data_IF_323897442446
#
_entry.id   IF_323897442446
#
_cell.length_a   1.000
_cell.length_b   1.000
_cell.length_c   1.000
_cell.angle_alpha   90.00
_cell.angle_beta   90.00
_cell.angle_gamma   90.00
#
_symmetry.space_group_name_H-M   'P 1'
#
loop_
_entity.id
_entity.type
_entity.pdbx_description
1 polymer ?
#
# COMPACT_ATOMS: atom_id res chain seq x y z
N UNK A 1 24.89 3.31 -19.97
CA UNK A 1 25.48 3.80 -19.66
C UNK A 1 27.18 2.27 -18.82
N UNK A 2 28.18 2.91 -18.86
CA UNK A 2 29.11 2.18 -17.81
C UNK A 2 28.63 2.51 -16.08
N UNK A 3 28.08 1.78 -15.57
CA UNK A 3 28.20 1.80 -14.15
C UNK A 3 29.26 2.04 -13.66
N UNK A 4 29.85 3.09 -12.59
CA UNK A 4 30.97 3.38 -12.72
C UNK A 4 30.74 2.56 -11.00
N UNK A 5 31.93 1.58 -11.13
CA UNK A 5 31.64 0.62 -9.54
C UNK A 5 32.45 1.41 -8.54
N UNK A 6 31.94 2.46 -7.93
CA UNK A 6 32.27 3.35 -6.66
C UNK A 6 33.35 2.00 -6.04
N UNK A 7 33.95 1.83 -6.17
CA UNK A 7 34.84 0.90 -4.82
C UNK A 7 34.67 1.43 -3.14
N UNK A 8 34.80 1.16 -2.28
CA UNK A 8 34.60 1.48 -0.77
C UNK A 8 35.90 2.27 -0.33
N UNK A 9 35.71 3.31 0.32
CA UNK A 9 36.99 4.13 0.71
C UNK A 9 37.99 3.51 2.08
N UNK A 10 39.01 3.36 1.40
CA UNK A 10 39.40 2.86 2.82
C UNK A 10 39.89 3.95 3.66
N UNK A 11 39.27 3.65 4.69
CA UNK A 11 39.91 4.08 5.96
C UNK A 11 40.87 4.79 6.31
N UNK A 12 41.60 4.06 6.64
CA UNK A 12 43.34 4.17 6.99
C UNK A 12 43.94 5.88 5.84
N UNK A 13 43.38 6.02 4.40
CA UNK A 13 43.51 6.84 3.63
C UNK A 13 43.18 8.31 4.26
N UNK A 14 42.14 8.72 5.35
CA UNK A 14 41.69 9.61 5.22
C UNK A 14 40.75 9.64 4.29
N UNK A 15 39.99 9.30 3.80
CA UNK A 15 38.92 9.91 3.09
C UNK A 15 38.29 11.29 3.35
N UNK A 16 37.67 12.10 2.57
CA UNK A 16 36.95 13.23 2.81
C UNK A 16 35.84 13.51 2.92
N UNK A 17 35.09 14.40 4.23
CA UNK A 17 33.95 13.95 4.44
C UNK A 17 33.04 13.79 3.35
N UNK A 18 32.98 14.57 2.37
CA UNK A 18 32.25 14.48 1.28
C UNK A 18 32.44 13.44 0.55
N UNK A 19 33.15 12.56 0.61
CA UNK A 19 33.65 11.27 -0.29
C UNK A 19 33.02 9.93 0.31
N UNK A 20 33.02 10.08 1.93
CA UNK A 20 32.47 9.16 2.55
C UNK A 20 30.76 9.59 2.92
N UNK A 21 30.00 10.61 2.86
CA UNK A 21 28.80 11.13 2.73
C UNK A 21 28.35 10.28 1.56
N UNK A 22 28.86 10.71 0.42
CA UNK A 22 28.64 10.20 -0.60
C UNK A 22 28.51 8.22 -0.80
N UNK A 23 29.56 8.21 -0.56
CA UNK A 23 29.46 6.74 -0.21
C UNK A 23 28.65 5.90 0.16
N UNK A 24 28.15 6.49 1.57
CA UNK A 24 26.95 6.38 2.43
C UNK A 24 25.66 6.28 2.10
N UNK A 25 25.46 7.28 0.89
CA UNK A 25 24.32 7.46 0.38
C UNK A 25 24.25 6.25 -0.91
N UNK A 26 25.12 6.22 -1.58
CA UNK A 26 24.63 5.09 -2.37
C UNK A 26 24.86 3.56 -1.47
N UNK A 27 25.18 3.26 -0.65
CA UNK A 27 25.06 2.28 0.18
C UNK A 27 23.75 2.24 0.70
N UNK A 28 22.59 2.77 0.47
CA UNK A 28 21.36 3.16 0.87
C UNK A 28 20.37 1.86 0.49
N UNK A 29 20.28 0.67 1.06
CA UNK A 29 19.05 -0.08 0.93
C UNK A 29 17.84 0.54 0.51
N UNK A 30 17.29 0.52 -0.68
CA UNK A 30 15.79 1.07 -0.95
C UNK A 30 15.08 -0.10 -0.31
N UNK A 31 14.15 0.07 -0.26
CA UNK A 31 12.56 -0.66 -0.40
C UNK A 31 12.80 -1.55 -1.44
N UNK A 32 12.47 -3.16 -1.49
CA UNK A 32 11.79 -3.77 -2.81
C UNK A 32 10.28 -3.02 -3.14
N UNK A 33 10.60 -2.62 -4.65
CA UNK A 33 9.15 -1.82 -5.19
C UNK A 33 8.95 -3.27 -5.58
N UNK A 34 7.73 -3.67 -5.92
CA UNK A 34 7.02 -4.87 -6.22
C UNK A 34 6.74 -4.46 -7.93
N UNK A 35 7.49 -3.72 -8.46
CA UNK A 35 7.24 -3.42 -9.87
C UNK A 35 7.30 -4.13 -10.76
N UNK A 36 6.21 -5.00 -11.57
CA UNK A 36 6.94 -5.90 -12.14
C UNK A 36 7.78 -6.17 -13.60
N UNK A 37 9.18 -5.20 -13.49
CA UNK A 37 9.91 -4.94 -14.69
C UNK A 37 11.10 -6.60 -14.27
N UNK A 38 11.01 -7.23 -15.13
CA UNK A 38 12.37 -8.36 -14.70
C UNK A 38 13.59 -7.69 -14.87
N UNK A 39 13.35 -6.23 -15.57
CA UNK A 39 14.58 -5.63 -15.36
C UNK A 39 14.93 -4.40 -14.85
N UNK A 40 14.07 -4.85 -13.49
CA UNK A 40 14.64 -3.80 -12.57
C UNK A 40 15.04 -4.69 -11.27
N UNK A 41 14.79 -5.97 -11.23
CA UNK A 41 15.31 -6.76 -10.43
C UNK A 41 17.60 -6.69 -10.44
N UNK A 42 17.61 -5.96 -11.52
CA UNK A 42 18.59 -5.39 -11.40
C UNK A 42 18.81 -4.54 -10.08
N UNK A 43 19.15 -5.29 -8.68
CA UNK A 43 20.12 -4.81 -7.31
C UNK A 43 21.16 -3.83 -8.12
N UNK A 44 21.33 -2.99 -8.38
CA UNK A 44 21.98 -2.18 -8.31
C UNK A 44 23.41 -2.43 -7.46
N UNK A 45 24.03 -3.27 -8.66
CA UNK A 45 25.08 -4.59 -7.11
C UNK A 45 25.52 -4.13 -6.83
N UNK A 46 25.58 -4.25 -5.41
CA UNK A 46 25.93 -3.27 -4.42
C UNK A 46 27.76 -2.69 -4.59
N UNK A 47 28.63 -2.01 -4.64
CA UNK A 47 29.55 -2.02 -5.11
C UNK A 47 30.82 -2.67 -4.31
N UNK A 48 30.51 -3.56 -3.05
CA UNK A 48 31.05 -4.83 -3.01
C UNK A 48 30.09 -5.52 -2.21
N UNK A 49 30.32 -6.75 -2.23
CA UNK A 49 29.95 -7.70 -0.87
C UNK A 49 29.51 -7.37 -0.46
N UNK A 50 28.29 -7.87 0.48
CA UNK A 50 27.63 -7.82 1.35
C UNK A 50 28.34 -7.71 2.86
N UNK A 51 29.39 -9.05 3.01
CA UNK A 51 30.60 -8.66 4.22
C UNK A 51 31.27 -8.06 4.75
N UNK A 52 32.04 -7.06 2.67
CA UNK A 52 33.00 -6.20 2.92
C UNK A 52 32.14 -4.50 3.38
N UNK A 53 30.79 -4.63 2.66
CA UNK A 53 29.97 -3.36 3.05
C UNK A 53 30.39 -3.23 4.49
N UNK A 54 29.60 -4.47 4.99
CA UNK A 54 29.51 -4.72 6.30
C UNK A 54 30.77 -4.70 7.12
N UNK A 55 31.62 -4.64 7.35
CA UNK A 55 33.14 -4.67 7.44
C UNK A 55 33.55 -2.91 7.46
N UNK A 56 33.18 -2.62 6.70
CA UNK A 56 32.94 -0.63 5.84
C UNK A 56 32.82 -0.04 7.19
N UNK A 57 31.35 -0.10 7.18
CA UNK A 57 30.58 0.56 7.89
C UNK A 57 30.63 0.31 9.46
N UNK A 58 31.47 -1.08 9.99
CA UNK A 58 31.77 -1.20 11.37
C UNK A 58 33.26 -0.63 11.56
N UNK A 59 33.88 -0.43 10.06
CA UNK A 59 35.19 0.62 10.29
C UNK A 59 35.21 1.66 10.68
N UNK A 60 34.06 2.49 10.67
CA UNK A 60 33.25 3.57 10.49
C UNK A 60 33.13 3.97 12.10
N UNK A 61 32.30 3.17 12.61
CA UNK A 61 31.94 3.30 14.06
C UNK A 61 33.43 3.27 14.91
N UNK A 62 33.84 2.75 14.28
CA UNK A 62 35.60 2.48 14.79
C UNK A 62 36.75 3.94 14.99
N UNK A 63 36.18 5.29 14.01
CA UNK A 63 36.87 5.75 13.86
C UNK A 63 36.82 7.24 14.73
N UNK A 64 37.56 8.31 14.89
CA UNK A 64 37.25 9.14 16.08
C UNK A 64 37.03 10.50 14.41
N UNK A 65 37.63 10.33 13.31
CA UNK A 65 37.43 11.07 12.34
C UNK A 65 38.38 12.73 12.52
N UNK A 66 39.50 12.16 13.04
CA UNK A 66 40.34 13.43 13.47
C UNK A 66 41.09 14.50 12.16
N UNK A 67 40.84 14.12 11.03
CA UNK A 67 41.07 14.51 10.10
C UNK A 67 40.16 15.73 9.20
N UNK A 68 38.84 15.45 9.91
CA UNK A 68 37.86 16.44 9.46
C UNK A 68 38.21 17.92 9.68
N UNK A 69 37.86 19.12 8.87
CA UNK A 69 37.89 20.18 9.05
C UNK A 69 36.54 20.79 8.70
N UNK A 70 36.43 22.08 9.54
CA UNK A 70 35.09 22.99 8.95
C UNK A 70 35.27 23.54 7.77
N UNK A 71 33.85 23.19 6.88
CA UNK A 71 33.53 23.50 5.73
C UNK A 71 32.50 24.19 5.63
N UNK A 72 32.53 25.51 4.69
CA UNK A 72 31.11 26.59 3.85
C UNK A 72 30.45 25.08 3.04
N UNK A 73 28.77 24.89 3.56
CA UNK A 73 28.27 24.67 2.77
C UNK A 73 26.70 25.69 1.73
N UNK A 74 26.83 25.52 0.91
CA UNK A 74 26.55 27.02 0.28
C UNK A 74 24.84 27.08 0.67
N UNK A 75 24.47 25.93 1.73
CA UNK A 75 23.02 26.16 1.54
C UNK A 75 22.87 26.12 2.99
N UNK A 76 23.83 25.19 3.85
CA UNK A 76 23.57 24.85 5.35
C UNK A 76 24.72 25.68 5.94
N UNK A 77 25.33 27.16 4.95
CA UNK A 77 26.68 27.81 6.03
C UNK A 77 27.64 26.77 6.59
N UNK A 78 28.32 27.45 7.53
CA UNK A 78 29.42 26.72 7.72
C UNK A 78 29.05 25.38 8.98
N UNK A 79 29.47 24.25 8.51
CA UNK A 79 29.85 22.83 8.79
C UNK A 79 30.49 21.91 9.49
N UNK A 80 30.69 21.99 11.03
CA UNK A 80 32.00 21.78 11.48
C UNK A 80 32.00 20.49 11.62
N UNK A 81 33.26 20.44 11.66
CA UNK A 81 34.14 18.63 12.16
C UNK A 81 33.43 18.07 13.04
N UNK A 82 32.50 18.52 13.93
CA UNK A 82 32.17 17.73 14.80
C UNK A 82 30.83 17.33 14.23
N UNK A 83 30.02 18.57 13.38
CA UNK A 83 28.35 17.83 12.92
C UNK A 83 28.59 17.71 11.70
N UNK A 84 30.13 16.86 11.00
CA UNK A 84 30.24 15.91 9.90
C UNK A 84 30.33 14.81 10.68
N UNK A 85 30.98 14.47 11.39
CA UNK A 85 31.11 13.35 12.79
C UNK A 85 30.34 12.67 12.78
N UNK A 86 28.84 13.52 13.59
CA UNK A 86 28.26 12.85 13.55
C UNK A 86 26.82 12.24 12.98
N UNK A 87 26.92 13.39 11.35
CA UNK A 87 26.45 12.97 10.57
C UNK A 87 26.74 11.64 9.36
N UNK A 88 28.12 11.40 9.49
CA UNK A 88 28.78 10.03 8.91
C UNK A 88 28.06 8.90 9.73
N UNK A 89 28.69 9.25 11.19
CA UNK A 89 28.32 8.04 12.46
C UNK A 89 26.76 7.35 12.52
N UNK A 90 25.69 8.53 11.92
CA UNK A 90 24.37 8.74 11.89
C UNK A 90 23.65 7.77 10.47
N UNK A 91 24.25 8.58 9.71
CA UNK A 91 24.09 7.77 8.38
C UNK A 91 24.63 6.58 8.05
N UNK A 92 26.19 5.98 8.65
CA UNK A 92 26.93 4.74 8.93
C UNK A 92 25.41 3.43 9.72
N UNK A 93 25.27 4.18 10.62
CA UNK A 93 24.06 3.75 11.31
C UNK A 93 22.85 3.25 10.81
N UNK A 94 22.22 4.28 10.09
CA UNK A 94 21.05 3.81 9.25
C UNK A 94 21.47 2.79 8.07
N UNK A 95 22.53 3.00 7.12
CA UNK A 95 23.12 1.59 6.39
C UNK A 95 22.90 0.19 6.70
N UNK A 96 23.79 0.43 8.12
CA UNK A 96 24.06 -0.73 9.10
C UNK A 96 22.39 -1.34 9.19
N UNK A 97 21.75 -0.58 9.60
CA UNK A 97 20.49 -1.21 10.66
C UNK A 97 19.27 -1.16 9.17
N UNK A 98 19.26 -0.93 8.06
CA UNK A 98 18.74 -1.54 6.85
C UNK A 98 19.25 -2.96 6.58
N UNK A 99 20.14 -3.47 6.76
CA UNK A 99 21.33 -4.54 6.55
C UNK A 99 20.71 -5.34 8.15
N UNK A 100 20.29 -5.37 8.82
CA UNK A 100 19.56 -6.17 9.76
C UNK A 100 18.33 -6.66 9.95
N UNK A 101 17.61 -6.31 8.96
CA UNK A 101 16.33 -7.54 8.08
C UNK A 101 14.94 -6.79 8.94
N UNK A 102 14.22 -6.73 8.37
CA UNK A 102 12.68 -5.71 8.39
C UNK A 102 12.77 -5.29 10.06
N UNK A 103 12.70 -6.43 10.98
CA UNK A 103 12.61 -5.67 12.54
C UNK A 103 13.15 -4.77 12.92
N UNK A 104 14.76 -4.68 12.36
CA UNK A 104 15.84 -3.65 12.88
C UNK A 104 15.93 -2.60 11.69
N UNK A 105 15.48 -2.25 10.86
CA UNK A 105 14.78 -1.34 9.64
C UNK A 105 14.56 -0.24 10.39
N UNK A 106 14.75 0.98 10.82
CA UNK A 106 13.70 2.03 10.54
C UNK A 106 13.09 2.30 10.16
N UNK A 107 12.02 3.25 9.90
CA UNK A 107 10.86 4.11 9.43
C UNK A 107 11.53 4.05 7.81
N UNK A 108 10.59 3.61 7.06
CA UNK A 108 10.75 3.33 5.23
C UNK A 108 9.20 3.62 4.68
N UNK A 109 9.57 4.63 3.66
CA UNK A 109 8.25 5.04 2.50
C UNK A 109 8.77 4.23 1.32
N UNK A 110 7.70 3.07 0.85
CA UNK A 110 7.75 2.51 0.04
C UNK A 110 6.56 2.95 -1.69
N UNK A 111 7.15 3.17 -2.66
CA UNK A 111 6.55 4.23 -3.58
C UNK A 111 5.41 2.23 -4.03
N UNK A 112 4.33 2.44 -4.24
CA UNK A 112 3.42 1.39 -5.58
C UNK A 112 3.16 2.24 -6.91
N UNK A 113 3.33 1.44 -7.97
CA UNK A 113 3.52 2.12 -9.25
C UNK A 113 2.16 1.37 -9.91
N UNK A 114 1.21 1.82 -9.83
CA UNK A 114 0.01 1.28 -10.55
C UNK A 114 -0.12 1.89 -12.13
N UNK A 115 0.04 0.65 -13.19
CA UNK A 115 0.35 1.27 -14.22
C UNK A 115 -2.12 1.17 -14.72
N UNK A 116 -2.03 2.32 -15.43
CA UNK A 116 -3.58 2.45 -15.57
C UNK A 116 -3.65 2.74 -17.31
N UNK A 117 -4.32 1.49 -18.01
CA UNK A 117 -4.74 2.06 -19.44
C UNK A 117 -5.02 2.96 -19.75
N UNK A 118 -4.75 3.91 -20.48
CA UNK A 118 -5.54 5.34 -20.81
C UNK A 118 -6.69 4.77 -22.18
N UNK A 119 -7.51 4.35 -22.16
CA UNK A 119 -9.35 4.18 -22.76
C UNK A 119 -9.68 3.37 -22.90
N UNK A 120 -10.29 3.34 -21.86
CA UNK A 120 -11.87 2.89 -21.09
C UNK A 120 -12.66 3.39 -19.92
N UNK A 121 -11.64 3.77 -19.15
CA UNK A 121 -11.80 3.94 -17.64
C UNK A 121 -12.08 6.03 -16.82
N UNK A 122 -12.60 6.41 -17.86
CA UNK A 122 -13.52 7.43 -17.17
C UNK A 122 -14.70 7.44 -18.57
N UNK A 123 -15.61 6.93 -17.38
CA UNK A 123 -17.07 7.43 -18.00
C UNK A 123 -17.21 8.59 -17.78
N UNK A 124 -17.75 9.39 -18.92
CA UNK A 124 -18.47 10.66 -19.16
C UNK A 124 -17.57 11.72 -19.79
N UNK A 125 -17.57 11.81 -21.27
CA UNK A 125 -17.73 12.58 -22.52
C UNK A 125 -18.57 11.70 -23.53
N UNK A 126 -19.60 11.83 -24.00
CA UNK A 126 -20.61 11.34 -24.94
C UNK A 126 -19.90 11.75 -26.15
N UNK A 127 -19.55 11.57 -27.54
CA UNK A 127 -19.26 11.97 -28.27
C UNK A 127 -20.69 12.40 -29.07
N UNK A 128 -20.63 13.86 -29.27
CA UNK A 128 -21.54 14.26 -30.21
C UNK A 128 -21.04 14.09 -31.64
N UNK A 129 -21.27 13.78 -32.61
CA UNK A 129 -20.41 13.42 -34.10
C UNK A 129 -20.43 14.53 -35.11
N UNK A 130 -20.34 15.95 -34.22
CA UNK A 130 -19.95 17.41 -34.73
C UNK A 130 -19.70 17.94 -34.36
N UNK A 131 -18.20 18.25 -34.13
CA UNK A 131 -17.99 19.80 -33.51
C UNK A 131 -16.35 19.11 -33.21
N UNK A 132 -15.03 19.83 -34.17
CA UNK A 132 -13.95 19.89 -33.85
C UNK A 132 -13.26 19.26 -32.18
N UNK A 133 -12.75 17.99 -32.75
CA UNK A 133 -11.75 17.62 -31.28
C UNK A 133 -10.96 18.52 -30.89
N UNK A 134 -10.95 19.26 -29.88
CA UNK A 134 -10.02 19.86 -29.09
C UNK A 134 -8.97 18.87 -28.70
N UNK A 135 -7.44 19.25 -28.66
CA UNK A 135 -6.34 18.94 -28.45
C UNK A 135 -6.33 18.36 -27.06
N UNK A 136 -7.26 17.92 -25.87
CA UNK A 136 -7.45 16.85 -24.73
C UNK A 136 -7.02 15.90 -24.42
N UNK A 137 -6.20 15.23 -25.12
CA UNK A 137 -5.69 13.82 -25.05
C UNK A 137 -4.35 13.41 -24.39
N UNK A 138 -3.55 15.27 -24.07
CA UNK A 138 -2.36 15.04 -24.56
C UNK A 138 -1.58 14.89 -22.61
N UNK A 139 -3.03 14.86 -21.83
CA UNK A 139 -2.94 14.88 -20.36
C UNK A 139 -3.06 13.47 -19.46
N UNK A 140 -3.43 12.52 -19.84
CA UNK A 140 -4.01 11.35 -19.18
C UNK A 140 -2.72 10.64 -19.03
N UNK A 141 -2.26 10.82 -17.23
CA UNK A 141 -1.87 10.28 -16.23
C UNK A 141 -2.07 8.12 -16.65
N UNK A 142 -0.75 7.78 -16.97
CA UNK A 142 -1.38 6.13 -17.66
C UNK A 142 -0.79 5.64 -16.60
N UNK A 143 -0.61 5.94 -14.96
CA UNK A 143 -0.04 5.61 -13.71
C UNK A 143 -0.66 6.32 -12.87
N UNK A 144 -0.48 5.78 -11.46
CA UNK A 144 -0.45 6.06 -10.04
C UNK A 144 0.46 5.93 -8.88
N UNK A 145 1.25 6.90 -8.57
CA UNK A 145 2.06 6.60 -7.40
C UNK A 145 1.83 6.64 -6.05
N UNK A 146 1.74 5.71 -5.42
CA UNK A 146 1.47 5.86 -3.94
C UNK A 146 2.67 5.54 -3.25
N UNK A 147 2.84 6.50 -1.90
CA UNK A 147 3.67 6.81 -1.34
C UNK A 147 3.51 6.24 -0.17
N UNK A 148 3.80 4.79 0.68
CA UNK A 148 3.18 4.44 1.85
C UNK A 148 4.41 4.12 2.27
N UNK A 149 4.53 4.96 4.09
CA UNK A 149 5.31 4.82 5.36
C UNK A 149 5.00 3.41 5.79
N UNK A 150 6.08 3.30 6.01
CA UNK A 150 5.91 1.66 6.56
C UNK A 150 7.08 2.32 8.40
N UNK A 151 6.23 2.37 9.38
CA UNK A 151 7.29 2.87 10.85
C UNK A 151 7.61 1.42 11.08
N UNK A 152 9.11 1.63 11.93
CA UNK A 152 9.72 0.38 12.64
C UNK A 152 8.75 -0.66 12.94
N UNK A 153 8.86 -1.79 12.73
CA UNK A 153 8.37 -3.20 13.31
C UNK A 153 8.44 -2.64 15.13
N UNK A 154 7.73 -2.91 15.47
CA UNK A 154 7.99 -2.89 17.32
C UNK A 154 6.82 -3.52 17.65
N UNK A 155 6.44 -4.35 18.68
CA UNK A 155 5.80 -5.28 18.88
C UNK A 155 4.91 -6.01 18.02
N UNK A 156 3.94 -6.57 18.24
CA UNK A 156 2.43 -6.75 17.80
C UNK A 156 2.05 -6.09 16.08
N UNK A 157 3.25 -4.80 15.94
CA UNK A 157 1.87 -3.77 14.78
C UNK A 157 2.15 -4.14 13.28
N UNK A 158 2.08 -5.46 13.26
CA UNK A 158 2.35 -6.06 11.88
C UNK A 158 1.21 -5.30 10.83
N UNK A 159 0.05 -4.63 11.00
CA UNK A 159 -0.94 -3.65 10.24
C UNK A 159 -0.24 -2.51 10.10
N UNK A 160 1.01 -2.41 10.70
CA UNK A 160 2.18 -1.29 9.79
C UNK A 160 2.71 -1.32 8.90
N UNK A 161 2.96 -2.89 7.91
CA UNK A 161 3.27 -3.38 7.00
C UNK A 161 2.52 -3.34 6.09
N UNK A 162 2.89 -3.56 4.82
CA UNK A 162 2.21 -3.39 3.59
C UNK A 162 2.75 -4.74 3.03
N UNK A 163 1.70 -5.97 2.59
CA UNK A 163 1.66 -7.21 2.58
C UNK A 163 1.69 -7.50 0.64
N UNK A 164 1.96 -8.85 0.35
CA UNK A 164 2.12 -9.25 -0.58
C UNK A 164 0.59 -9.18 -1.44
N UNK A 165 -0.19 -9.51 -0.64
CA UNK A 165 -1.61 -9.66 -0.94
C UNK A 165 -2.58 -8.08 -0.98
N UNK A 166 -2.11 -7.35 -0.74
CA UNK A 166 -2.30 -5.92 -0.67
C UNK A 166 -2.00 -5.32 -2.05
N UNK A 167 -0.78 -5.36 -2.29
CA UNK A 167 -0.50 -5.09 -3.87
C UNK A 167 -1.31 -5.81 -4.76
N UNK A 168 -0.95 -7.25 -4.96
CA UNK A 168 -1.79 -7.93 -5.76
C UNK A 168 -3.11 -7.27 -5.97
N UNK A 169 -3.74 -7.30 -5.05
CA UNK A 169 -5.13 -6.67 -4.88
C UNK A 169 -5.44 -5.09 -5.72
N UNK A 170 -4.16 -4.14 -5.34
CA UNK A 170 -4.30 -3.30 -5.76
C UNK A 170 -3.81 -3.45 -7.24
N UNK A 171 -3.22 -4.19 -7.79
CA UNK A 171 -2.85 -4.20 -8.89
C UNK A 171 -4.50 -4.84 -9.32
N UNK A 172 -4.92 -5.63 -9.12
CA UNK A 172 -6.90 -6.27 -9.74
C UNK A 172 -7.75 -5.52 -9.91
N UNK A 173 -7.45 -4.46 -8.92
CA UNK A 173 -8.61 -2.96 -9.03
C UNK A 173 -9.18 -2.91 -10.25
N UNK A 174 -8.19 -2.43 -11.65
CA UNK A 174 -8.77 -1.78 -12.77
C UNK A 174 -9.31 -3.00 -13.71
N UNK A 175 -9.18 -3.79 -13.23
CA UNK A 175 -9.92 -5.41 -13.30
C UNK A 175 -11.44 -5.39 -12.98
N UNK A 176 -11.20 -5.69 -11.75
CA UNK A 176 -12.08 -6.25 -10.58
C UNK A 176 -13.41 -4.77 -11.14
N UNK A 177 -12.80 -3.31 -11.09
CA UNK A 177 -13.89 -1.99 -11.62
C UNK A 177 -14.53 -2.64 -12.80
N UNK A 178 -14.09 -3.45 -14.09
CA UNK A 178 -14.73 -3.80 -15.00
C UNK A 178 -15.95 -5.20 -15.06
N UNK A 179 -15.77 -5.45 -13.66
CA UNK A 179 -17.44 -6.74 -13.35
C UNK A 179 -18.71 -5.96 -13.66
N UNK A 180 -19.40 -6.29 -14.09
CA UNK A 180 -21.37 -6.27 -14.49
C UNK A 180 -21.48 -5.60 -12.92
N UNK A 181 -22.06 -6.26 -12.05
CA UNK A 181 -22.46 -5.53 -10.92
C UNK A 181 -21.71 -4.32 -9.79
N UNK A 182 -20.37 -4.30 -10.28
CA UNK A 182 -19.42 -3.17 -9.85
C UNK A 182 -19.87 -2.19 -10.92
N UNK A 183 -19.56 -2.42 -12.23
CA UNK A 183 -20.35 -1.27 -12.63
C UNK A 183 -21.22 -0.52 -12.65
N UNK A 184 -22.22 -1.45 -12.80
CA UNK A 184 -23.65 -0.64 -12.29
C UNK A 184 -23.39 0.15 -11.09
N UNK A 185 -22.96 -0.21 -10.04
CA UNK A 185 -22.89 0.63 -8.16
C UNK A 185 -22.20 1.91 -8.93
N UNK A 186 -20.97 1.58 -9.65
CA UNK A 186 -20.19 2.98 -9.31
C UNK A 186 -20.60 4.20 -11.15
N UNK A 187 -22.10 3.98 -11.16
CA UNK A 187 -22.09 4.41 -12.28
C UNK A 187 -21.84 4.57 -13.96
N UNK A 188 -21.33 3.50 -13.77
CA UNK A 188 -20.34 3.83 -15.34
C UNK A 188 -21.50 2.86 -16.14
N UNK A 189 -22.69 2.65 -16.35
CA UNK A 189 -23.50 2.14 -16.85
C UNK A 189 -24.41 3.62 -17.17
N UNK A 190 -24.95 3.41 -17.94
CA UNK A 190 -25.59 4.80 -18.20
C UNK A 190 -27.30 4.54 -17.63
N UNK A 191 -28.13 4.96 -16.93
CA UNK A 191 -29.21 5.02 -16.12
C UNK A 191 -29.68 6.10 -16.95
N UNK A 192 -30.61 5.52 -17.70
CA UNK A 192 -31.85 6.12 -18.18
C UNK A 192 -33.02 7.39 -17.76
N UNK A 193 -32.72 7.32 -16.71
CA UNK A 193 -33.18 8.11 -16.12
C UNK A 193 -32.43 9.37 -15.04
N UNK A 194 -32.50 10.29 -15.38
CA UNK A 194 -31.37 11.62 -15.22
C UNK A 194 -31.67 11.49 -13.60
N UNK A 195 -31.73 11.08 -12.52
CA UNK A 195 -31.12 11.02 -11.02
C UNK A 195 -29.84 11.24 -10.67
N UNK A 196 -29.55 12.14 -10.06
CA UNK A 196 -28.62 12.82 -9.30
C UNK A 196 -28.30 11.34 -8.55
N UNK A 197 -27.85 9.95 -8.58
CA UNK A 197 -27.05 9.23 -7.16
C UNK A 197 -26.48 9.93 -5.96
N UNK A 198 -26.81 9.28 -4.81
CA UNK A 198 -25.66 9.68 -4.34
C UNK A 198 -24.45 9.14 -3.99
N UNK A 199 -23.34 9.86 -3.69
CA UNK A 199 -22.39 9.07 -3.92
C UNK A 199 -21.78 7.96 -3.49
N UNK A 200 -21.40 6.79 -4.18
CA UNK A 200 -21.15 5.34 -2.80
C UNK A 200 -20.23 5.84 -2.40
N UNK A 201 -20.20 4.95 -0.88
CA UNK A 201 -19.63 4.67 0.20
C UNK A 201 -19.67 3.37 -0.18
N UNK A 202 -17.69 3.55 0.64
CA UNK A 202 -17.56 2.40 0.34
C UNK A 202 -16.36 2.63 1.80
N UNK A 203 -16.26 0.79 2.21
CA UNK A 203 -15.31 0.83 3.46
C UNK A 203 -14.26 -0.26 3.29
N UNK A 204 -13.16 0.23 3.82
CA UNK A 204 -12.05 -1.11 3.90
C UNK A 204 -11.61 -1.23 5.02
N UNK A 205 -12.13 -2.84 5.70
CA UNK A 205 -11.60 -3.01 7.26
C UNK A 205 -10.21 -3.85 6.85
N UNK A 206 -9.75 -3.97 8.50
CA UNK A 206 -8.14 -4.19 8.70
C UNK A 206 -7.71 -3.41 7.45
N UNK A 207 -7.33 -2.35 6.76
CA UNK A 207 -6.95 -1.71 5.84
C UNK A 207 -5.36 -1.83 5.86
N UNK A 208 -4.61 -1.82 7.13
CA UNK A 208 -3.14 -1.72 7.22
C UNK A 208 -2.75 -0.12 7.26
N UNK A 209 -1.45 -0.78 5.86
CA UNK A 209 -1.29 0.65 5.97
C UNK A 209 -1.93 1.61 4.77
N UNK A 210 -3.17 0.87 4.20
CA UNK A 210 -4.29 1.17 2.98
C UNK A 210 -3.80 1.80 1.86
N UNK A 211 -3.07 0.63 1.36
CA UNK A 211 -2.78 0.78 -0.04
C UNK A 211 -3.41 0.41 -0.56
N UNK A 212 -4.93 -0.93 -0.36
CA UNK A 212 -5.61 -1.27 -1.34
C UNK A 212 -7.04 0.00 -1.17
N UNK A 213 -7.50 0.53 -0.54
CA UNK A 213 -8.26 1.55 -0.39
C UNK A 213 -8.04 2.79 -1.03
N UNK A 214 -6.95 3.31 -0.78
CA UNK A 214 -5.93 4.56 -1.85
C UNK A 214 -6.00 4.27 -3.33
N UNK A 215 -5.56 2.80 -3.54
CA UNK A 215 -5.75 2.17 -5.08
C UNK A 215 -7.22 2.77 -5.36
N UNK A 216 -8.28 1.87 -4.86
CA UNK A 216 -9.55 1.64 -4.78
C UNK A 216 -10.03 3.65 -5.03
N UNK A 217 -9.57 4.29 -3.99
CA UNK A 217 -10.15 5.65 -4.27
C UNK A 217 -9.88 6.19 -5.78
N UNK A 218 -8.58 5.63 -6.37
CA UNK A 218 -8.31 6.43 -7.14
C UNK A 218 -8.64 5.94 -8.69
N UNK A 219 -8.56 4.59 -8.42
CA UNK A 219 -8.84 3.66 -9.80
C UNK A 219 -10.45 3.86 -10.32
N UNK A 220 -11.21 3.80 -8.82
CA UNK A 220 -12.73 4.10 -8.82
C UNK A 220 -13.36 5.48 -8.29
N UNK A 221 -12.43 6.22 -8.39
CA UNK A 221 -12.98 7.28 -8.45
C UNK A 221 -13.89 7.35 -7.57
N UNK A 222 -14.24 6.81 -6.28
CA UNK A 222 -15.11 6.39 -4.97
C UNK A 222 -14.79 7.13 -3.84
N UNK A 223 -15.43 7.74 -2.84
CA UNK A 223 -15.52 8.15 -1.87
C UNK A 223 -15.02 6.40 -0.82
N UNK A 224 -14.09 6.36 -0.23
CA UNK A 224 -13.81 5.50 1.18
C UNK A 224 -12.94 5.53 2.51
N UNK A 225 -13.81 5.33 3.21
CA UNK A 225 -13.05 4.75 4.84
C UNK A 225 -12.66 4.04 5.12
N UNK A 226 -11.05 3.96 4.76
CA UNK A 226 -10.28 2.97 5.45
C UNK A 226 -10.47 3.13 7.12
N UNK A 227 -10.19 1.59 7.56
CA UNK A 227 -10.37 1.53 8.92
C UNK A 227 -9.63 0.54 9.53
N UNK A 228 -9.26 0.78 10.61
CA UNK A 228 -8.30 -0.01 11.46
C UNK A 228 -8.09 -0.18 13.07
N UNK A 229 -7.47 -0.80 13.66
CA UNK A 229 -6.90 -0.73 15.06
C UNK A 229 -6.49 0.80 15.47
N UNK A 230 -7.12 0.65 16.63
CA UNK A 230 -6.16 2.27 17.54
C UNK A 230 -4.56 2.95 17.27
N UNK A 231 -3.61 1.76 17.17
CA UNK A 231 -2.30 1.53 16.91
C UNK A 231 -2.44 1.46 15.66
N UNK A 232 -2.74 1.65 14.84
CA UNK A 232 -2.65 1.52 12.87
C UNK A 232 -3.49 2.95 13.08
N UNK A 233 -3.93 3.74 13.08
CA UNK A 233 -5.25 4.60 12.56
C UNK A 233 -3.59 5.96 12.32
N UNK A 234 -2.71 6.41 13.53
CA UNK A 234 -2.33 7.58 12.93
C UNK A 234 -0.95 7.67 11.61
N UNK A 235 -0.87 5.84 11.45
CA UNK A 235 0.05 5.82 9.97
C UNK A 235 -0.85 5.68 9.35
N UNK A 236 -2.14 5.10 9.28
CA UNK A 236 -3.44 5.43 8.10
C UNK A 236 -3.39 6.45 8.03
N UNK A 237 -3.72 7.25 8.64
CA UNK A 237 -4.25 8.99 8.10
C UNK A 237 -3.14 9.78 7.57
N UNK A 238 -1.79 9.18 8.08
CA UNK A 238 -0.71 10.36 7.22
C UNK A 238 -0.55 9.35 6.07
N UNK A 239 -0.57 8.10 5.65
CA UNK A 239 -0.67 7.40 4.42
C UNK A 239 -1.98 8.08 3.45
N UNK A 240 -3.17 8.59 4.16
CA UNK A 240 -3.98 8.66 2.93
C UNK A 240 -3.95 10.35 2.94
N UNK A 241 -3.42 11.03 3.75
CA UNK A 241 -3.00 12.18 4.05
C UNK A 241 -2.03 12.26 2.51
N UNK A 242 -0.72 11.89 2.79
CA UNK A 242 0.01 11.94 1.79
C UNK A 242 0.30 11.53 0.31
N UNK A 243 -1.51 11.04 0.13
CA UNK A 243 -1.57 10.61 -1.43
C UNK A 243 -2.97 10.99 -1.70
N UNK A 244 -3.51 12.06 -0.94
CA UNK A 244 -4.56 12.62 -1.73
C UNK A 244 -4.73 13.13 -2.63
N UNK A 245 -3.10 14.40 -3.06
CA UNK A 245 -2.64 14.79 -4.13
C UNK A 245 -2.95 13.77 -5.61
N UNK A 246 -2.68 13.05 -5.22
CA UNK A 246 -2.08 11.90 -6.33
C UNK A 246 -3.40 11.34 -6.72
N UNK A 247 -4.46 11.06 -5.63
CA UNK A 247 -6.00 10.74 -6.08
C UNK A 247 -6.56 11.60 -6.83
N UNK A 248 -6.54 13.10 -6.26
CA UNK A 248 -7.22 13.97 -6.37
C UNK A 248 -6.51 14.25 -8.17
N UNK A 249 -5.96 13.96 -8.34
CA UNK A 249 -4.85 14.29 -10.10
C UNK A 249 -5.52 13.16 -10.62
N UNK A 250 -6.20 12.08 -10.42
CA UNK A 250 -6.49 10.88 -11.33
C UNK A 250 -7.75 10.82 -10.91
N UNK A 251 -8.62 10.93 -10.31
CA UNK A 251 -10.45 11.05 -9.86
C UNK A 251 -10.54 11.90 -9.44
N UNK A 252 -12.19 11.62 -8.83
CA UNK A 252 -12.67 12.68 -7.78
C UNK A 252 -12.75 11.40 -6.77
N UNK A 253 -11.82 11.02 -6.68
CA UNK A 253 -11.93 9.77 -5.69
C UNK A 253 -11.25 10.50 -4.15
N UNK A 254 -12.08 10.20 -3.18
CA UNK A 254 -11.81 10.36 -1.78
C UNK A 254 -11.57 9.38 -0.86
N UNK A 255 -10.53 9.74 0.40
CA UNK A 255 -10.06 8.82 1.23
C UNK A 255 -10.07 9.48 2.74
N UNK A 256 -10.34 8.29 3.30
CA UNK A 256 -10.44 9.08 5.14
C UNK A 256 -10.32 7.77 5.78
N UNK A 257 -9.93 8.31 7.14
CA UNK A 257 -8.87 7.22 8.30
C UNK A 257 -10.06 7.11 9.08
N UNK A 258 -10.16 6.32 9.75
CA UNK A 258 -11.24 6.07 10.99
C UNK A 258 -10.66 4.70 12.14
N UNK A 259 -10.81 4.57 12.80
CA UNK A 259 -11.14 3.41 13.94
C UNK A 259 -12.08 2.78 14.05
N UNK A 260 -12.16 1.53 13.64
CA UNK A 260 -13.03 0.66 14.09
C UNK A 260 -11.79 -1.06 14.28
N UNK A 261 -12.39 -1.07 15.73
CA UNK A 261 -11.95 -2.54 16.48
C UNK A 261 -13.24 -2.94 15.95
N UNK A 262 -13.28 -4.67 15.06
CA UNK A 262 -14.19 -5.67 15.05
C UNK A 262 -14.89 -6.29 16.52
N UNK A 263 -14.19 -6.08 17.12
CA UNK A 263 -14.53 -6.40 19.06
C UNK A 263 -16.02 -5.53 18.99
N UNK A 264 -15.72 -4.24 18.58
CA UNK A 264 -16.38 -2.86 19.19
C UNK A 264 -17.33 -2.06 17.55
N UNK A 265 -17.53 -3.52 16.94
CA UNK A 265 -17.94 -2.35 15.86
C UNK A 265 -19.52 -1.58 16.04
N UNK A 266 -19.94 -1.50 17.03
CA UNK A 266 -21.15 -0.88 17.78
C UNK A 266 -21.01 0.24 17.82
N UNK A 267 -20.03 0.72 18.52
CA UNK A 267 -19.59 2.15 18.84
C UNK A 267 -18.66 2.82 17.56
N UNK A 268 -18.18 2.11 16.66
CA UNK A 268 -17.55 2.34 15.11
C UNK A 268 -18.16 3.11 14.45
N UNK A 269 -17.28 4.20 13.87
CA UNK A 269 -17.91 5.28 12.92
C UNK A 269 -19.32 6.03 13.73
N UNK A 270 -19.06 6.42 15.18
CA UNK A 270 -20.23 6.97 15.48
C UNK A 270 -20.48 8.54 14.98
N UNK A 271 -19.70 9.46 14.50
CA UNK A 271 -19.52 10.74 14.00
C UNK A 271 -20.44 10.23 12.57
N UNK A 272 -20.51 9.33 12.19
CA UNK A 272 -20.63 9.23 10.50
C UNK A 272 -22.65 8.88 10.43
N UNK A 273 -23.15 9.94 9.64
CA UNK A 273 -24.30 10.36 9.28
C UNK A 273 -25.12 8.71 9.10
N UNK A 274 -24.49 8.22 7.63
CA UNK A 274 -24.89 6.73 7.50
C UNK A 274 -23.52 5.45 8.02
N UNK A 275 -23.93 4.66 8.53
CA UNK A 275 -23.31 3.75 8.37
C UNK A 275 -23.29 2.30 7.79
N UNK A 276 -23.62 2.47 6.39
CA UNK A 276 -23.99 1.67 5.17
C UNK A 276 -23.51 1.90 4.39
N UNK A 277 -22.43 0.96 3.83
CA UNK A 277 -21.72 1.41 2.39
C UNK A 277 -22.41 0.13 1.69
N UNK A 278 -22.10 1.03 0.45
CA UNK A 278 -22.34 -0.11 -1.29
C UNK A 278 -21.01 -1.17 -1.39
N UNK A 279 -19.93 -0.72 -1.19
CA UNK A 279 -18.77 -1.78 -1.23
C UNK A 279 -18.02 -1.74 0.56
N UNK A 280 -17.58 -2.91 0.52
CA UNK A 280 -16.96 -3.07 1.52
C UNK A 280 -15.69 -4.07 1.12
N UNK A 281 -14.29 -3.95 1.48
CA UNK A 281 -12.88 -3.94 1.39
C UNK A 281 -12.75 -4.83 2.11
N UNK A 282 -11.83 -6.41 2.51
CA UNK A 282 -11.18 -6.86 3.55
C UNK A 282 -10.14 -7.94 2.78
N UNK A 283 -9.21 -7.07 3.01
CA UNK A 283 -7.86 -7.96 2.13
C UNK A 283 -6.87 -8.41 2.99
N UNK A 284 -6.40 -9.36 3.18
CA UNK A 284 -5.65 -10.02 4.70
C UNK A 284 -5.97 -10.40 5.84
N UNK A 285 -7.55 -10.36 5.96
CA UNK A 285 -7.78 -9.56 7.20
C UNK A 285 -7.63 -11.04 8.53
N UNK A 286 -7.53 -12.11 7.91
CA UNK A 286 -7.61 -13.44 8.40
C UNK A 286 -5.89 -14.10 9.11
N UNK A 287 -5.85 -13.96 10.57
CA UNK A 287 -4.70 -14.12 11.53
C UNK A 287 -4.77 -14.85 12.77
N UNK A 288 -5.81 -14.85 12.86
CA UNK A 288 -6.73 -15.27 14.81
C UNK A 288 -7.75 -16.19 14.42
N UNK A 289 -8.28 -17.38 15.00
CA UNK A 289 -9.54 -18.06 15.21
C UNK A 289 -10.90 -17.26 15.37
N UNK A 290 -10.82 -16.02 16.20
CA UNK A 290 -12.29 -15.56 15.94
C UNK A 290 -12.54 -14.83 14.74
N UNK A 291 -11.26 -14.32 13.76
CA UNK A 291 -11.16 -13.29 12.84
C UNK A 291 -12.37 -14.12 11.11
N UNK A 292 -12.58 -14.98 11.31
CA UNK A 292 -14.10 -15.53 9.87
C UNK A 292 -15.09 -14.54 10.88
N UNK A 293 -15.59 -15.31 11.93
CA UNK A 293 -16.61 -14.88 12.72
C UNK A 293 -16.94 -13.10 12.67
N UNK A 294 -15.93 -12.50 13.29
CA UNK A 294 -15.60 -10.93 13.61
C UNK A 294 -15.70 -9.94 12.55
N UNK A 295 -15.09 -10.69 11.06
CA UNK A 295 -14.88 -10.10 9.86
C UNK A 295 -16.80 -10.33 9.25
N UNK A 296 -16.99 -11.49 8.98
CA UNK A 296 -18.56 -11.78 8.64
C UNK A 296 -19.42 -10.75 9.00
N UNK A 297 -19.77 -10.47 10.63
CA UNK A 297 -20.44 -10.05 11.12
C UNK A 297 -20.43 -8.07 10.84
N UNK A 298 -18.92 -7.61 10.86
CA UNK A 298 -18.53 -6.75 10.67
C UNK A 298 -19.34 -6.01 9.55
N UNK A 299 -18.80 -7.10 8.43
CA UNK A 299 -19.53 -6.96 6.74
C UNK A 299 -21.02 -6.66 7.20
N UNK A 300 -21.31 -7.87 7.43
CA UNK A 300 -22.97 -7.82 7.07
C UNK A 300 -24.03 -6.27 7.97
N UNK A 301 -23.07 -6.00 9.12
CA UNK A 301 -23.57 -4.62 9.89
C UNK A 301 -23.56 -3.37 9.20
N UNK A 302 -22.13 -3.03 8.49
CA UNK A 302 -21.85 -2.04 7.90
C UNK A 302 -22.57 -2.12 6.32
N UNK A 303 -22.73 -3.43 5.97
CA UNK A 303 -23.54 -3.74 3.80
C UNK A 303 -24.86 -2.90 4.21
N UNK A 304 -25.01 -2.03 3.21
CA UNK A 304 -26.04 -1.15 2.80
C UNK A 304 -27.65 -2.16 2.49
N UNK A 305 -28.66 -1.84 3.61
CA UNK A 305 -29.75 -2.69 2.93
C UNK A 305 -30.74 -2.18 1.58
N UNK A 306 -31.30 -2.83 1.19
CA UNK A 306 -32.57 -2.72 0.12
C UNK A 306 -31.68 -2.82 -1.31
N UNK A 307 -30.10 -2.36 -1.56
CA UNK A 307 -29.50 -2.62 -2.61
C UNK A 307 -28.73 -3.54 -3.02
N UNK A 308 -28.18 -4.02 -3.53
CA UNK A 308 -27.13 -4.98 -3.67
C UNK A 308 -26.18 -4.54 -3.80
N UNK A 309 -25.31 -4.79 -2.56
CA UNK A 309 -24.14 -4.32 -2.02
C UNK A 309 -22.95 -5.26 -2.79
N UNK A 310 -21.79 -5.27 -2.77
CA UNK A 310 -20.55 -5.68 -3.13
C UNK A 310 -19.40 -6.21 -1.74
N UNK A 311 -19.11 -6.94 -1.92
CA UNK A 311 -17.82 -7.43 -0.84
C UNK A 311 -16.74 -7.84 -1.52
N UNK A 312 -15.74 -7.26 -1.43
CA UNK A 312 -14.48 -7.63 -1.86
C UNK A 312 -13.61 -8.59 -1.00
N UNK A 313 -13.76 -9.81 -0.25
CA UNK A 313 -12.56 -10.44 0.35
C UNK A 313 -11.52 -11.48 -0.25
N UNK A 314 -10.09 -11.20 0.30
CA UNK A 314 -8.76 -11.34 -0.17
C UNK A 314 -8.41 -12.08 0.76
N UNK A 315 -7.63 -13.70 0.75
CA UNK A 315 -6.92 -14.29 1.83
C UNK A 315 -5.68 -14.95 1.51
N UNK A 316 -4.87 -14.32 2.16
CA UNK A 316 -3.47 -15.38 1.31
C UNK A 316 -3.58 -16.33 2.62
N UNK A 317 -3.11 -17.64 1.60
CA UNK A 317 -2.90 -19.05 1.90
C UNK A 317 -1.83 -18.96 2.07
N UNK A 318 -1.14 -19.14 3.53
CA UNK A 318 0.27 -19.22 4.01
C UNK A 318 0.20 -20.40 4.77
N UNK A 319 -0.97 -21.06 5.01
CA UNK A 319 -0.64 -22.40 5.63
C UNK A 319 -1.99 -23.30 5.77
N UNK A 320 -1.88 -24.06 6.58
CA UNK A 320 -3.61 -25.48 6.58
C UNK A 320 -4.11 -24.29 7.72
N UNK A 321 -4.05 -23.39 8.58
CA UNK A 321 -4.53 -22.61 9.34
C UNK A 321 -5.74 -21.10 8.81
N UNK A 322 -4.96 -20.85 7.75
CA UNK A 322 -5.47 -19.69 6.93
C UNK A 322 -6.45 -20.33 5.76
N UNK A 323 -6.00 -21.44 5.23
CA UNK A 323 -6.71 -21.83 3.93
C UNK A 323 -7.92 -22.42 5.37
N UNK A 324 -7.89 -22.72 6.45
CA UNK A 324 -9.55 -23.42 7.13
C UNK A 324 -10.00 -21.97 7.67
N UNK A 325 -9.44 -20.88 7.87
CA UNK A 325 -10.16 -19.65 8.36
C UNK A 325 -10.77 -19.12 7.28
N UNK A 326 -10.21 -19.00 6.12
CA UNK A 326 -10.91 -19.02 4.25
C UNK A 326 -12.04 -19.75 4.70
N UNK A 327 -11.61 -20.65 4.70
CA UNK A 327 -13.25 -21.90 4.85
C UNK A 327 -14.72 -21.50 5.55
N UNK A 328 -14.06 -21.25 6.70
CA UNK A 328 -15.29 -20.68 7.59
C UNK A 328 -15.49 -19.21 7.43
N UNK A 329 -14.89 -18.38 6.94
CA UNK A 329 -15.30 -17.01 6.30
C UNK A 329 -16.29 -17.18 5.19
N UNK A 330 -15.53 -17.99 4.15
CA UNK A 330 -16.98 -18.23 3.27
C UNK A 330 -18.06 -19.06 4.03
N UNK A 331 -17.80 -19.85 4.75
CA UNK A 331 -19.48 -20.61 4.84
C UNK A 331 -20.18 -19.10 5.69
N UNK A 332 -19.51 -18.46 6.55
CA UNK A 332 -20.12 -17.46 7.09
C UNK A 332 -20.63 -16.58 6.62
N UNK A 333 -20.12 -15.90 5.13
CA UNK A 333 -20.48 -14.88 4.35
C UNK A 333 -21.81 -15.55 3.35
N UNK A 334 -22.38 -16.90 3.33
CA UNK A 334 -23.09 -17.62 2.47
C UNK A 334 -24.69 -17.14 3.73
N UNK A 335 -23.98 -17.92 4.88
CA UNK A 335 -24.77 -17.73 6.40
C UNK A 335 -25.69 -16.48 6.12
N UNK A 336 -24.70 -15.46 5.97
CA UNK A 336 -25.08 -13.64 6.45
C UNK A 336 -26.11 -13.72 5.11
N UNK A 337 -26.19 -14.48 4.17
CA UNK A 337 -26.84 -13.50 2.95
C UNK A 337 -26.48 -13.11 1.98
N UNK A 338 -24.71 -13.31 1.78
CA UNK A 338 -23.87 -13.41 0.64
C UNK A 338 -23.89 -14.02 -0.30
N UNK A 339 -23.72 -13.75 -1.29
CA UNK A 339 -24.11 -15.06 -2.37
C UNK A 339 -22.26 -14.87 -3.37
N UNK A 340 -21.41 -16.03 -3.16
CA UNK A 340 -20.68 -15.47 -4.31
C UNK A 340 -20.44 -15.49 -5.46
N UNK A 341 -20.39 -14.50 -6.27
CA UNK A 341 -20.39 -14.46 -7.79
C UNK A 341 -19.36 -13.96 -8.63
N UNK A 342 -17.86 -13.75 -8.07
CA UNK A 342 -16.63 -13.96 -9.35
C UNK A 342 -15.81 -14.36 -7.84
N UNK A 343 -14.64 -15.10 -8.29
CA UNK A 343 -13.44 -15.62 -7.49
C UNK A 343 -12.60 -15.71 -8.09
N UNK A 344 -11.43 -15.99 -7.51
CA UNK A 344 -9.88 -16.20 -8.30
C UNK A 344 -9.07 -16.33 -7.23
N UNK A 345 -7.98 -16.78 -7.69
CA UNK A 345 -6.47 -16.74 -7.06
C UNK A 345 -5.24 -15.98 -7.76
N UNK A 346 -4.41 -15.64 -7.16
CA UNK A 346 -3.41 -14.94 -7.54
C UNK A 346 -2.37 -15.20 -6.82
N UNK A 347 -0.86 -15.05 -7.27
CA UNK A 347 0.49 -15.44 -6.77
C UNK A 347 0.74 -14.09 -6.51
N UNK A 348 0.98 -13.77 -4.58
CA UNK A 348 1.51 -12.48 -4.26
C UNK A 348 3.36 -13.35 -3.27
N UNK A 349 4.15 -11.79 -3.46
CA UNK A 349 5.33 -12.42 -2.98
C UNK A 349 5.14 -11.54 -1.42
N UNK A 350 5.21 -11.84 0.06
CA UNK A 350 5.88 -11.57 0.78
C UNK A 350 7.03 -11.20 1.01
N UNK A 351 7.69 -9.93 1.28
CA UNK A 351 8.69 -9.47 1.02
C UNK A 351 9.83 -9.82 2.23
N UNK A 352 8.94 -10.54 3.27
CA UNK A 352 9.40 -10.79 4.57
C UNK A 352 10.39 -11.97 4.89
N UNK A 353 10.71 -12.94 4.03
CA UNK A 353 12.04 -13.60 4.27
C UNK A 353 13.01 -13.20 2.97
N UNK A 354 14.12 -13.53 2.80
CA UNK A 354 15.25 -12.93 2.53
C UNK A 354 15.30 -13.97 1.30
N UNK A 355 15.73 -13.14 0.10
CA UNK A 355 15.87 -13.80 -1.58
C UNK A 355 15.06 -14.46 -1.81
N UNK A 356 14.27 -15.53 -1.15
CA UNK A 356 13.15 -16.54 -1.50
C UNK A 356 12.37 -16.24 -0.49
N UNK A 357 11.54 -14.77 -0.91
CA UNK A 357 10.33 -15.10 -0.64
C UNK A 357 9.31 -15.96 -1.17
N UNK A 358 8.90 -16.52 -0.25
CA UNK A 358 7.93 -17.61 -0.55
C UNK A 358 6.47 -16.96 -1.40
N UNK A 359 6.30 -17.63 -2.42
CA UNK A 359 5.36 -17.49 -3.09
C UNK A 359 3.80 -18.02 -2.13
N UNK A 360 2.85 -16.44 -1.83
CA UNK A 360 1.55 -16.96 -1.21
C UNK A 360 0.47 -17.05 -2.34
N UNK A 361 -0.30 -18.13 -2.30
CA UNK A 361 -1.62 -18.04 -2.55
C UNK A 361 -2.28 -16.96 -2.19
N UNK A 362 -3.27 -15.89 -3.08
CA UNK A 362 -3.84 -15.03 -2.34
C UNK A 362 -5.36 -15.62 -3.23
N UNK A 363 -6.33 -15.94 -2.59
CA UNK A 363 -8.00 -16.18 -2.87
C UNK A 363 -8.54 -15.42 -2.53
N UNK A 364 -9.05 -14.61 -3.99
CA UNK A 364 -10.37 -13.41 -3.42
C UNK A 364 -11.66 -13.87 -3.96
N UNK A 365 -12.80 -13.19 -3.43
CA UNK A 365 -14.12 -13.18 -4.07
C UNK A 365 -14.82 -11.88 -4.27
N UNK A 366 -15.34 -11.53 -5.12
CA UNK A 366 -16.29 -11.19 -4.72
C UNK A 366 -17.73 -11.41 -4.75
N UNK A 367 -18.54 -10.93 -3.48
CA UNK A 367 -19.69 -11.13 -2.78
C UNK A 367 -20.80 -10.00 -3.25
N UNK A 368 -22.01 -10.80 -3.57
CA UNK A 368 -23.47 -10.22 -3.75
C UNK A 368 -23.76 -10.26 -2.82
N UNK A 369 -24.10 -9.30 -1.83
CA UNK A 369 -25.47 -9.60 -1.15
C UNK A 369 -26.66 -9.16 -1.42
N UNK A 370 -27.92 -10.24 -1.11
CA UNK A 370 -29.47 -9.98 -1.53
C UNK A 370 -30.01 -9.80 -0.42
N UNK A 371 -31.17 -8.63 0.10
CA UNK A 371 -31.65 -9.09 0.89
C UNK A 371 -32.46 -9.94 0.89
N UNK A 372 -32.17 -11.63 1.50
CA UNK A 372 -33.43 -12.11 1.39
C UNK A 372 -34.55 -11.57 2.38
N UNK A 373 -35.99 -11.96 1.30
CA UNK A 373 -36.96 -11.29 2.19
C UNK A 373 -37.16 -11.83 3.91
N UNK A 374 -37.21 -10.68 4.71
CA UNK A 374 -37.28 -10.75 5.85
C UNK A 374 -38.63 -11.21 5.97
N UNK A 375 -38.31 -12.62 6.51
CA UNK A 375 -39.59 -13.05 6.83
C UNK A 375 -40.19 -13.02 8.37
#
# INVERSE_FOLDING_TARGET
>A
MKAFKMTLPIIRNKPMYKELLQTLQSLEIKPRSWDASPDKDIIETPPADENTIQAFLLGLFKTDFWWFEDTEDEHLGLVTAQQQRDEIIDLASRRFAERCGRSARGESTRTFRLELTPNQDLGGIQETPDQHVPQVLEHLKTHLELHIREPPLTGDNLGLKTWGSAWTMAQLLPELGRYEPLQKLLGIVPSTKGHCRPPIQVLELGAGTGLVGLAAAAVWGVNIVLTDLPMIHDNLEYNVNANMPAISEMSNGHASAEVLDWKDWENALAGWPSKEFEIILAVDPLYDDDHPRLVADTIKHFSKAGRGHLVLTAVPLRDRTTESLCEELDSLMNNNGFEKKCNGENICRDDWESANAKEVMVRWALWLGHDGDVA
#
